data_IF_100892124494
#
_entry.id   IF_100892124494
#
_cell.length_a   1.000
_cell.length_b   1.000
_cell.length_c   1.000
_cell.angle_alpha   90.00
_cell.angle_beta   90.00
_cell.angle_gamma   90.00
#
_symmetry.space_group_name_H-M   'P 1'
#
loop_
_entity.id
_entity.type
_entity.pdbx_description
1 polymer ?
#
# COMPACT_ATOMS: atom_id res chain seq x y z
N UNK A 1 4.12 -5.47 18.44
CA UNK A 1 4.75 -6.27 17.30
C UNK A 1 5.52 -5.49 16.34
N UNK A 2 4.73 -5.07 15.63
CA UNK A 2 5.21 -4.26 14.18
C UNK A 2 6.26 -3.34 14.21
N UNK A 3 5.55 -2.19 15.38
CA UNK A 3 6.40 -1.26 15.55
C UNK A 3 8.19 -1.97 16.62
N UNK A 4 8.20 -2.69 17.36
CA UNK A 4 9.25 -3.64 18.02
C UNK A 4 9.76 -4.03 16.67
N UNK A 5 9.48 -4.94 15.78
CA UNK A 5 9.94 -5.17 14.74
C UNK A 5 10.41 -3.63 13.55
N UNK A 6 10.06 -2.72 13.64
CA UNK A 6 10.36 -1.53 12.98
C UNK A 6 12.02 -1.61 13.58
N UNK A 7 11.74 -0.89 15.51
CA UNK A 7 12.89 -0.46 16.23
C UNK A 7 14.00 -1.52 15.68
N UNK A 8 13.64 -3.08 15.46
CA UNK A 8 15.03 -3.91 15.81
C UNK A 8 15.45 -4.05 14.05
N UNK A 9 14.97 -4.28 13.53
CA UNK A 9 15.12 -4.50 12.31
C UNK A 9 15.18 -3.15 10.98
N UNK A 10 14.98 -2.71 11.36
CA UNK A 10 15.19 -0.88 10.38
C UNK A 10 16.83 -0.78 10.27
N UNK A 11 17.58 -0.51 11.80
CA UNK A 11 18.72 -0.24 11.63
C UNK A 11 19.79 -1.36 11.05
N UNK A 12 19.66 -2.58 11.03
CA UNK A 12 20.22 -3.76 10.25
C UNK A 12 20.21 -3.43 9.01
N UNK A 13 18.85 -3.34 8.37
CA UNK A 13 18.51 -3.25 7.01
C UNK A 13 18.91 -1.96 6.45
N UNK A 14 18.70 -0.98 7.02
CA UNK A 14 19.16 0.37 6.49
C UNK A 14 20.99 0.35 6.20
N UNK A 15 21.65 -0.20 7.35
CA UNK A 15 22.59 -0.61 7.40
C UNK A 15 23.09 -1.18 5.77
N UNK A 16 22.69 -2.57 5.88
CA UNK A 16 22.95 -3.53 4.59
C UNK A 16 22.28 -2.54 3.23
N UNK A 17 21.35 -2.04 3.47
CA UNK A 17 20.97 -0.64 2.49
C UNK A 17 22.43 0.49 2.14
N UNK A 18 23.23 0.52 2.66
CA UNK A 18 23.98 1.66 2.42
C UNK A 18 24.95 1.30 1.56
N UNK A 19 25.33 -0.50 1.51
CA UNK A 19 25.96 -1.43 0.31
C UNK A 19 25.31 -0.97 -1.36
N UNK A 20 24.35 -0.34 -1.17
CA UNK A 20 23.40 -0.50 -2.50
C UNK A 20 24.10 1.02 -3.36
N UNK A 21 24.34 0.44 -4.61
CA UNK A 21 24.65 1.49 -5.67
C UNK A 21 23.46 1.57 -6.65
N UNK A 22 23.08 2.35 -7.53
CA UNK A 22 22.24 2.44 -8.56
C UNK A 22 21.64 1.65 -9.26
N UNK A 23 22.82 0.45 -9.57
CA UNK A 23 22.12 -0.96 -10.08
C UNK A 23 20.94 -1.47 -8.61
N UNK A 24 21.75 -1.66 -7.52
CA UNK A 24 20.79 -2.11 -6.58
C UNK A 24 19.37 -1.75 -6.70
N UNK A 25 19.35 -0.69 -6.58
CA UNK A 25 18.63 0.57 -6.04
C UNK A 25 17.22 0.09 -7.16
N UNK A 26 17.48 0.54 -7.97
CA UNK A 26 17.00 -0.04 -9.72
C UNK A 26 15.79 -1.17 -9.69
N UNK A 27 16.67 -2.51 -9.23
CA UNK A 27 16.52 -3.98 -9.26
C UNK A 27 15.23 -4.01 -8.09
N UNK A 28 16.03 -3.34 -7.26
CA UNK A 28 15.17 -3.34 -5.03
C UNK A 28 13.53 -2.45 -5.85
N UNK A 29 13.48 -1.57 -6.39
CA UNK A 29 12.78 -0.70 -6.84
C UNK A 29 11.71 -1.33 -7.67
N UNK A 30 12.25 -1.87 -8.93
CA UNK A 30 11.86 -2.58 -10.02
C UNK A 30 10.90 -3.88 -9.19
N UNK A 31 11.79 -4.42 -8.57
CA UNK A 31 11.21 -5.82 -8.44
C UNK A 31 10.33 -5.86 -7.44
N UNK A 32 10.18 -4.55 -6.37
CA UNK A 32 9.49 -4.29 -5.19
C UNK A 32 7.68 -4.01 -6.01
N UNK A 33 7.98 -3.11 -6.88
CA UNK A 33 6.90 -2.76 -7.89
C UNK A 33 6.51 -3.53 -8.65
N UNK A 34 6.94 -4.52 -9.51
CA UNK A 34 6.23 -6.07 -10.08
C UNK A 34 6.10 -6.96 -8.76
N UNK A 35 6.17 -7.26 -7.64
CA UNK A 35 6.02 -8.18 -6.80
C UNK A 35 4.75 -7.72 -5.99
N UNK A 36 4.18 -6.20 -6.11
CA UNK A 36 3.56 -5.34 -5.31
C UNK A 36 1.95 -5.41 -6.85
N UNK A 37 2.31 -5.81 -7.99
CA UNK A 37 1.22 -5.43 -9.16
C UNK A 37 0.80 -7.27 -8.64
N UNK A 38 1.68 -7.98 -8.87
CA UNK A 38 1.62 -9.76 -8.37
C UNK A 38 0.82 -10.20 -7.80
N UNK A 39 1.08 -9.39 -6.21
CA UNK A 39 0.14 -10.06 -5.22
C UNK A 39 -1.24 -8.87 -5.17
N UNK A 40 -1.25 -7.91 -5.34
CA UNK A 40 -2.51 -6.96 -5.04
C UNK A 40 -3.68 -7.40 -6.40
N UNK A 41 -4.80 -7.72 -6.09
CA UNK A 41 -5.66 -7.87 -7.01
C UNK A 41 -5.74 -9.41 -7.61
N UNK A 42 -7.09 -9.65 -8.25
CA UNK A 42 -7.54 -10.83 -8.85
C UNK A 42 -7.01 -10.90 -9.95
N UNK A 43 -6.58 -10.28 -10.63
CA UNK A 43 -6.19 -10.38 -12.29
C UNK A 43 -4.92 -9.81 -12.03
N UNK A 44 -3.77 -10.58 -12.64
CA UNK A 44 -2.41 -10.08 -12.26
C UNK A 44 -2.20 -9.03 -13.84
N UNK A 45 -3.17 -9.35 -14.79
CA UNK A 45 -3.49 -8.76 -16.20
C UNK A 45 -3.57 -7.49 -16.01
N UNK A 46 -4.61 -6.78 -15.37
CA UNK A 46 -5.02 -5.57 -14.52
C UNK A 46 -4.17 -4.85 -13.85
N UNK A 47 -3.55 -5.40 -12.94
CA UNK A 47 -2.27 -4.95 -11.80
C UNK A 47 -1.51 -4.40 -12.90
N UNK A 48 -0.97 -5.20 -14.18
CA UNK A 48 -0.17 -4.45 -14.96
C UNK A 48 -0.55 -3.91 -16.16
N UNK A 49 -1.54 -3.32 -16.18
CA UNK A 49 -1.56 -2.40 -17.04
C UNK A 49 -2.47 -1.06 -15.88
N UNK A 50 -2.58 -1.31 -14.82
CA UNK A 50 -2.25 -0.29 -13.79
C UNK A 50 -1.10 0.48 -13.48
N UNK A 51 0.15 -0.83 -13.39
CA UNK A 51 1.20 -0.75 -13.36
C UNK A 51 1.69 0.47 -14.64
N UNK A 52 1.62 -0.32 -16.09
CA UNK A 52 2.35 0.93 -17.28
C UNK A 52 1.13 2.22 -17.51
N UNK A 53 -0.01 1.83 -16.43
CA UNK A 53 -0.40 3.56 -16.58
C UNK A 53 0.06 4.41 -15.86
N UNK A 54 0.58 3.85 -14.46
CA UNK A 54 1.33 4.70 -13.47
C UNK A 54 2.46 5.05 -14.19
N UNK A 55 3.44 4.51 -14.71
CA UNK A 55 4.68 4.44 -15.26
C UNK A 55 4.86 5.53 -16.38
N UNK A 56 3.48 5.66 -17.01
CA UNK A 56 3.08 6.80 -18.22
C UNK A 56 3.14 7.83 -17.67
N UNK A 57 1.81 8.12 -17.02
CA UNK A 57 1.25 9.57 -16.00
C UNK A 57 2.75 9.65 -15.59
N UNK A 58 3.68 9.34 -14.66
CA UNK A 58 4.84 9.98 -14.14
C UNK A 58 5.93 10.31 -15.29
N UNK A 59 5.70 9.88 -16.43
CA UNK A 59 6.36 9.95 -17.33
C UNK A 59 6.00 11.46 -18.29
N UNK A 60 5.20 12.23 -17.54
CA UNK A 60 4.21 13.48 -17.78
C UNK A 60 5.01 14.57 -17.39
N UNK A 61 5.56 15.22 -18.53
CA UNK A 61 6.44 16.75 -17.29
C UNK A 61 7.79 17.05 -18.38
N UNK A 62 8.28 17.72 -17.77
CA UNK A 62 9.59 18.05 -18.44
C UNK A 62 10.69 17.07 -17.49
N UNK A 63 11.36 16.32 -18.46
CA UNK A 63 12.53 15.44 -17.91
C UNK A 63 13.38 15.82 -17.21
N UNK A 64 13.53 15.85 -15.61
CA UNK A 64 14.72 16.78 -15.02
C UNK A 64 16.05 16.87 -15.34
N UNK A 65 16.51 15.25 -16.03
CA UNK A 65 17.48 15.21 -16.36
C UNK A 65 17.71 15.82 -17.96
N UNK A 66 17.11 15.59 -18.70
CA UNK A 66 17.48 16.46 -20.27
C UNK A 66 16.93 17.60 -20.65
N UNK A 67 15.51 17.97 -19.64
CA UNK A 67 14.84 19.24 -20.12
C UNK A 67 13.68 18.90 -20.99
N UNK A 68 13.78 17.74 -21.45
CA UNK A 68 13.29 17.52 -22.43
C UNK A 68 11.16 17.43 -22.07
N UNK A 69 10.61 18.55 -22.91
CA UNK A 69 9.03 17.96 -22.33
C UNK A 69 8.51 16.59 -23.34
N UNK A 70 8.05 15.89 -22.01
CA UNK A 70 7.21 14.74 -22.17
C UNK A 70 6.06 14.20 -22.33
N UNK A 71 5.14 14.05 -23.36
CA UNK A 71 3.85 13.80 -23.32
C UNK A 71 3.07 15.32 -22.94
N UNK A 72 3.50 16.66 -23.01
CA UNK A 72 3.33 17.58 -22.47
C UNK A 72 1.99 18.34 -23.59
N UNK A 73 1.83 18.06 -24.47
CA UNK A 73 1.13 17.83 -25.66
C UNK A 73 1.02 19.31 -26.25
N UNK A 74 2.35 20.34 -25.60
CA UNK A 74 2.16 21.99 -25.71
C UNK A 74 1.35 22.84 -24.63
N UNK A 75 1.09 21.98 -23.65
CA UNK A 75 0.21 22.33 -22.47
C UNK A 75 1.13 22.72 -21.61
N UNK A 76 1.06 24.40 -21.13
CA UNK A 76 1.98 25.10 -20.17
C UNK A 76 1.59 23.78 -18.85
N UNK A 77 0.31 23.12 -18.35
CA UNK A 77 -0.25 23.07 -17.13
C UNK A 77 0.68 20.91 -17.46
N UNK A 78 1.00 20.77 -18.11
CA UNK A 78 1.38 19.59 -18.20
C UNK A 78 2.76 19.38 -18.21
N UNK A 79 3.76 20.90 -17.98
CA UNK A 79 4.98 20.57 -18.12
C UNK A 79 5.61 20.12 -16.51
N UNK A 80 4.49 20.97 -15.40
CA UNK A 80 5.32 20.33 -13.95
C UNK A 80 4.40 18.67 -13.48
N UNK A 81 3.67 18.09 -14.86
CA UNK A 81 3.24 16.85 -14.66
C UNK A 81 1.72 16.49 -13.89
N UNK A 82 1.93 15.51 -13.34
CA UNK A 82 0.90 15.07 -12.49
C UNK A 82 1.26 15.09 -11.16
N UNK A 83 1.00 15.91 -9.88
CA UNK A 83 1.17 15.69 -8.79
C UNK A 83 0.60 14.37 -8.20
N UNK A 84 1.25 13.99 -7.18
CA UNK A 84 0.82 12.43 -6.55
C UNK A 84 -0.29 12.51 -5.86
N UNK A 85 -0.26 13.60 -4.60
CA UNK A 85 -1.62 14.08 -4.05
C UNK A 85 -3.06 13.99 -4.58
N UNK A 86 -2.62 15.18 -5.59
CA UNK A 86 -3.71 15.26 -6.45
C UNK A 86 -4.55 14.31 -7.42
N UNK A 87 -3.57 13.02 -7.68
CA UNK A 87 -3.63 11.69 -8.28
C UNK A 87 -4.47 11.06 -7.12
N UNK A 88 -3.75 10.75 -6.14
CA UNK A 88 -4.31 9.76 -5.12
C UNK A 88 -5.93 10.27 -4.30
N UNK A 89 -6.08 11.65 -4.57
CA UNK A 89 -7.26 12.22 -3.93
C UNK A 89 -8.35 11.97 -5.03
N UNK A 90 -8.07 11.64 -6.24
CA UNK A 90 -8.78 11.70 -7.37
C UNK A 90 -9.30 10.04 -6.99
N UNK A 91 -7.76 9.59 -7.44
CA UNK A 91 -8.24 8.23 -7.38
C UNK A 91 -8.98 6.72 -6.42
N UNK A 92 -8.25 7.40 -4.91
CA UNK A 92 -8.88 6.52 -3.98
C UNK A 92 -10.20 7.21 -3.54
N UNK A 93 -9.46 8.83 -2.90
CA UNK A 93 -10.36 9.65 -2.29
C UNK A 93 -12.25 9.87 -3.37
N UNK A 94 -11.72 10.57 -4.40
CA UNK A 94 -13.13 10.85 -4.81
C UNK A 94 -13.94 9.35 -5.47
N UNK A 95 -13.42 8.88 -6.05
CA UNK A 95 -13.68 7.66 -6.99
C UNK A 95 -14.51 6.83 -5.78
N UNK A 96 -14.35 6.65 -4.63
CA UNK A 96 -15.17 5.85 -3.73
C UNK A 96 -16.38 6.30 -3.07
N UNK A 97 -16.15 7.87 -3.18
CA UNK A 97 -17.31 8.64 -2.72
C UNK A 97 -18.47 8.24 -3.97
N UNK A 98 -18.07 8.53 -4.99
CA UNK A 98 -18.91 8.32 -6.45
C UNK A 98 -19.77 6.90 -6.20
N UNK A 99 -18.62 5.64 -5.62
CA UNK A 99 -19.32 4.41 -5.66
C UNK A 99 -20.22 4.02 -5.02
N UNK A 100 -19.71 4.88 -3.55
CA UNK A 100 -20.78 4.85 -2.27
C UNK A 100 -21.69 5.55 -2.65
N UNK A 101 -21.82 6.68 -3.58
CA UNK A 101 -23.28 7.18 -3.43
C UNK A 101 -24.06 6.53 -4.56
N UNK A 102 -23.62 5.60 -5.33
CA UNK A 102 -24.53 4.71 -6.34
C UNK A 102 -24.72 3.09 -5.87
N UNK A 103 -24.05 2.57 -4.86
CA UNK A 103 -24.28 1.61 -3.89
C UNK A 103 -25.33 1.55 -2.76
N UNK A 104 -26.16 3.22 -2.79
CA UNK A 104 -27.36 3.12 -1.74
C UNK A 104 -27.90 2.08 -1.68
N UNK A 105 -27.60 1.31 -0.71
CA UNK A 105 -28.38 -0.12 -0.11
C UNK A 105 -28.91 0.61 1.15
N UNK A 106 -30.44 0.54 1.28
CA UNK A 106 -30.94 0.84 2.45
C UNK A 106 -30.46 0.07 3.31
N UNK A 107 -29.00 0.78 3.97
CA UNK A 107 -29.06 0.19 5.04
C UNK A 107 -29.64 -0.21 6.19
N UNK A 108 -30.35 -1.01 6.50
CA UNK A 108 -31.03 -1.70 7.53
C UNK A 108 -30.10 -1.53 9.14
N UNK A 109 -30.02 -0.46 9.73
CA UNK A 109 -29.51 -0.32 10.71
C UNK A 109 -29.67 -1.11 11.51
N UNK A 110 -28.57 -2.37 11.63
CA UNK A 110 -28.54 -3.40 12.69
C UNK A 110 -28.33 -3.02 13.86
N UNK A 111 -28.63 -1.97 14.81
CA UNK A 111 -28.78 -1.73 15.78
C UNK A 111 -29.14 -2.88 16.93
N UNK A 112 -28.39 -3.37 17.09
CA UNK A 112 -27.52 -4.41 18.06
C UNK A 112 -26.61 -3.88 19.13
N UNK A 113 -27.53 -3.61 20.52
CA UNK A 113 -27.10 -3.05 21.59
C UNK A 113 -25.69 -3.30 21.65
N UNK A 114 -24.67 -2.19 21.71
CA UNK A 114 -23.32 -2.41 22.40
C UNK A 114 -23.22 -3.31 23.22
N UNK A 115 -22.11 -4.53 23.07
CA UNK A 115 -22.07 -5.62 24.47
C UNK A 115 -21.54 -4.82 25.17
N UNK A 116 -20.65 -5.97 25.62
CA UNK A 116 -19.48 -5.42 27.08
C UNK A 116 -17.98 -5.31 25.75
N UNK A 117 -17.79 -4.01 26.39
CA UNK A 117 -16.43 -3.32 26.03
C UNK A 117 -15.39 -3.92 26.14
N UNK A 118 -15.08 -4.80 27.61
CA UNK A 118 -13.99 -5.22 27.94
C UNK A 118 -14.39 -7.16 27.72
N UNK A 119 -12.71 -7.71 26.90
CA UNK A 119 -12.64 -9.19 27.35
C UNK A 119 -13.22 -9.41 28.40
N UNK A 120 -13.56 -11.08 28.83
CA UNK A 120 -13.15 -11.61 30.06
C UNK A 120 -12.06 -12.25 29.64
N UNK A 121 -11.91 -13.09 30.92
CA UNK A 121 -10.17 -13.88 30.56
C UNK A 121 -10.38 -15.03 30.32
N UNK A 122 -11.36 -15.94 29.88
CA UNK A 122 -11.90 -16.58 28.73
C UNK A 122 -11.78 -16.34 27.63
N UNK A 123 -12.13 -14.89 27.06
CA UNK A 123 -11.84 -14.28 25.91
C UNK A 123 -10.18 -13.98 25.39
N UNK A 124 -9.78 -14.06 26.65
CA UNK A 124 -8.48 -13.91 26.38
C UNK A 124 -7.37 -15.37 26.22
N UNK A 125 -7.63 -15.99 26.79
CA UNK A 125 -7.14 -17.50 26.73
C UNK A 125 -7.61 -17.82 25.43
N UNK A 126 -8.18 -17.88 24.65
CA UNK A 126 -9.05 -18.10 23.07
C UNK A 126 -8.10 -16.97 22.30
N UNK A 127 -7.95 -15.85 22.22
CA UNK A 127 -7.48 -15.26 21.70
C UNK A 127 -5.94 -14.89 21.43
N UNK A 128 -5.20 -15.43 22.51
CA UNK A 128 -3.68 -15.76 22.54
C UNK A 128 -2.82 -15.87 21.30
N UNK A 129 -3.20 -17.04 21.26
CA UNK A 129 -2.81 -17.62 20.14
C UNK A 129 -3.24 -17.05 18.36
N UNK A 130 -4.13 -17.06 18.03
CA UNK A 130 -4.65 -16.29 17.07
C UNK A 130 -4.18 -15.27 17.07
N UNK A 131 -3.93 -13.95 18.23
CA UNK A 131 -3.01 -13.11 18.12
C UNK A 131 -1.82 -12.95 17.59
N UNK A 132 -1.11 -13.64 18.40
CA UNK A 132 0.42 -14.45 17.76
C UNK A 132 0.41 -14.67 16.71
N UNK A 133 -0.22 -15.49 16.23
CA UNK A 133 0.17 -15.89 14.50
C UNK A 133 -0.80 -14.67 13.73
N UNK A 134 -1.90 -14.30 13.98
CA UNK A 134 -1.98 -13.17 12.70
C UNK A 134 -0.79 -12.28 13.12
N UNK A 135 -0.32 -12.09 14.10
CA UNK A 135 0.78 -11.01 14.22
C UNK A 135 1.73 -10.94 13.19
N UNK A 136 2.27 -12.26 13.47
CA UNK A 136 3.83 -12.72 12.86
C UNK A 136 3.35 -13.03 11.09
N UNK A 137 1.94 -13.31 10.74
CA UNK A 137 1.23 -12.90 9.28
C UNK A 137 1.42 -11.93 9.22
N UNK A 138 0.87 -10.89 9.76
CA UNK A 138 0.92 -9.30 9.70
C UNK A 138 2.21 -8.84 9.67
N UNK A 139 2.95 -9.12 10.34
CA UNK A 139 4.69 -8.70 9.89
C UNK A 139 5.31 -9.17 9.13
N UNK A 140 5.17 -9.89 8.55
CA UNK A 140 5.73 -10.86 7.09
C UNK A 140 5.05 -10.04 5.63
N UNK A 141 4.03 -10.29 6.13
CA UNK A 141 3.16 -9.65 4.65
C UNK A 141 3.36 -8.18 4.46
N UNK A 142 3.38 -7.73 5.98
CA UNK A 142 4.17 -5.90 5.61
C UNK A 142 4.65 -5.24 5.27
N UNK A 143 5.88 -6.66 5.06
CA UNK A 143 7.36 -6.05 4.90
C UNK A 143 7.28 -6.43 3.38
N UNK A 144 6.71 -7.17 2.68
CA UNK A 144 6.83 -7.60 1.61
C UNK A 144 6.01 -6.74 0.33
N UNK A 145 6.34 -5.57 -0.33
CA UNK A 145 5.83 -4.81 -1.03
C UNK A 145 4.68 -5.70 -1.83
N UNK A 146 3.58 -4.99 -2.14
CA UNK A 146 1.77 -5.35 -2.19
C UNK A 146 1.24 -6.30 -1.38
N UNK A 147 2.33 -7.19 -0.20
CA UNK A 147 1.09 -7.45 0.69
C UNK A 147 0.34 -7.44 1.58
N UNK A 148 -0.43 -6.18 1.65
CA UNK A 148 -1.11 -4.93 2.45
C UNK A 148 -1.21 -5.75 2.95
N UNK A 149 -2.07 -4.41 4.45
CA UNK A 149 -3.01 -4.69 5.43
C UNK A 149 -4.19 -5.78 5.26
N UNK A 150 -4.78 -5.96 3.71
CA UNK A 150 -5.96 -6.29 3.52
C UNK A 150 -5.87 -8.18 3.59
N UNK A 151 -4.54 -8.42 2.67
CA UNK A 151 -3.73 -9.80 2.26
C UNK A 151 -3.41 -10.37 3.61
N UNK A 152 -2.97 -9.35 4.26
CA UNK A 152 -2.40 -9.64 5.79
C UNK A 152 -3.84 -10.45 6.43
N UNK A 153 -4.79 -9.82 6.31
CA UNK A 153 -6.10 -10.14 7.54
C UNK A 153 -6.53 -11.30 6.52
N UNK A 154 -7.08 -11.57 5.58
CA UNK A 154 -7.35 -12.41 4.98
C UNK A 154 -6.91 -13.49 4.87
N UNK A 155 -5.66 -13.58 5.03
CA UNK A 155 -4.48 -14.56 4.74
C UNK A 155 -4.70 -15.47 6.47
N UNK A 156 -4.50 -14.18 7.35
CA UNK A 156 -4.94 -14.90 9.11
C UNK A 156 -6.33 -15.21 9.01
N UNK A 157 -6.82 -14.53 8.62
CA UNK A 157 -8.82 -15.30 8.73
C UNK A 157 -8.59 -16.44 8.31
N UNK A 158 -8.11 -16.92 7.06
CA UNK A 158 -8.10 -18.12 6.04
C UNK A 158 -7.31 -19.31 7.00
N UNK A 159 -6.22 -18.83 7.91
CA UNK A 159 -5.28 -19.92 8.34
C UNK A 159 -6.18 -19.81 9.48
N UNK A 160 -6.41 -19.18 10.53
CA UNK A 160 -7.57 -19.43 11.63
C UNK A 160 -8.27 -20.31 11.55
N UNK A 161 -9.09 -20.30 10.15
CA UNK A 161 -10.53 -20.63 9.94
C UNK A 161 -10.00 -22.41 9.97
N UNK A 162 -9.00 -22.68 9.33
CA UNK A 162 -8.37 -24.12 8.68
C UNK A 162 -8.34 -24.88 10.50
N UNK A 163 -7.27 -24.10 10.91
CA UNK A 163 -6.55 -24.84 12.35
C UNK A 163 -7.98 -24.11 13.50
N UNK A 164 -8.83 -24.05 12.97
CA UNK A 164 -9.80 -23.79 14.33
C UNK A 164 -10.58 -25.27 13.98
N UNK A 165 -11.11 -25.84 16.22
CA UNK A 165 -11.69 -26.67 16.31
C UNK A 165 -13.18 -26.68 15.84
N UNK A 166 -13.84 -25.69 15.54
CA UNK A 166 -14.99 -25.08 15.18
C UNK A 166 -14.81 -23.84 13.89
N UNK A 167 -14.87 -24.72 12.79
CA UNK A 167 -14.73 -23.53 11.70
C UNK A 167 -16.55 -23.06 11.40
N UNK A 168 -17.54 -23.74 12.27
CA UNK A 168 -18.92 -23.14 11.73
C UNK A 168 -19.03 -21.56 12.80
N UNK A 169 -18.32 -21.12 13.74
CA UNK A 169 -18.20 -20.12 14.42
C UNK A 169 -17.80 -18.74 13.75
N UNK A 170 -17.34 -19.06 12.42
CA UNK A 170 -16.55 -18.22 11.77
C UNK A 170 -17.73 -17.98 10.87
N UNK A 171 -17.54 -16.38 11.16
CA UNK A 171 -18.78 -15.10 10.28
C UNK A 171 -19.61 -15.10 10.92
N UNK A 172 -19.82 -15.96 12.84
CA UNK A 172 -21.10 -15.81 13.82
C UNK A 172 -20.48 -14.92 14.64
N UNK A 173 -19.08 -14.14 14.78
CA UNK A 173 -18.48 -14.21 16.10
C UNK A 173 -17.66 -14.70 16.34
N UNK A 174 -17.03 -15.89 16.36
CA UNK A 174 -15.54 -16.61 16.28
C UNK A 174 -14.88 -15.31 17.02
N UNK A 175 -13.84 -15.91 18.12
CA UNK A 175 -12.82 -14.82 18.49
C UNK A 175 -11.90 -14.73 17.50
N UNK A 176 -11.68 -16.23 17.53
CA UNK A 176 -10.18 -16.00 16.74
C UNK A 176 -10.56 -15.79 15.08
N UNK A 177 -11.47 -15.68 14.87
CA UNK A 177 -12.05 -14.72 13.32
C UNK A 177 -12.36 -13.51 13.16
N UNK A 178 -11.45 -12.62 14.58
CA UNK A 178 -11.57 -11.13 14.99
C UNK A 178 -10.12 -10.97 15.13
N UNK A 179 -9.85 -11.62 16.30
CA UNK A 179 -8.46 -11.61 17.34
C UNK A 179 -7.55 -11.64 16.10
N UNK A 180 -7.36 -12.77 15.17
CA UNK A 180 -6.09 -13.14 14.52
C UNK A 180 -6.18 -11.95 13.37
N UNK A 181 -7.07 -12.04 12.61
CA UNK A 181 -7.02 -10.74 11.26
C UNK A 181 -6.54 -9.37 11.65
N UNK A 182 -7.65 -8.94 13.01
CA UNK A 182 -6.92 -7.65 13.59
C UNK A 182 -5.36 -7.46 13.75
N UNK A 183 -5.15 -8.68 14.45
CA UNK A 183 -3.42 -8.50 14.77
C UNK A 183 -2.79 -8.65 13.26
N UNK A 184 -3.22 -9.35 12.50
CA UNK A 184 -2.47 -9.21 11.46
C UNK A 184 -2.45 -7.61 10.49
N UNK A 185 -3.54 -7.44 10.60
CA UNK A 185 -3.84 -5.81 9.92
C UNK A 185 -3.13 -4.73 10.72
N UNK A 186 -3.14 -5.02 11.90
CA UNK A 186 -2.40 -3.64 12.78
C UNK A 186 -0.51 -4.38 12.53
N UNK A 187 -0.27 -5.66 13.01
CA UNK A 187 1.38 -5.53 12.83
C UNK A 187 1.32 -5.73 11.12
N UNK A 188 1.22 -5.66 9.93
CA UNK A 188 1.11 -5.33 8.56
C UNK A 188 1.32 -3.62 8.46
N UNK A 189 0.41 -2.98 8.99
CA UNK A 189 0.32 -2.02 8.79
C UNK A 189 1.71 -0.79 9.77
N UNK A 190 2.10 -1.39 10.84
CA UNK A 190 2.90 -0.92 11.19
C UNK A 190 4.73 -1.28 10.66
N UNK A 191 4.45 -2.77 9.85
CA UNK A 191 5.60 -2.83 9.56
C UNK A 191 6.06 -2.31 8.21
N UNK A 192 4.94 -2.53 7.41
CA UNK A 192 4.75 -1.83 6.41
C UNK A 192 5.80 -0.17 5.93
N UNK A 193 5.99 0.53 7.11
CA UNK A 193 6.93 1.12 6.92
C UNK A 193 8.56 0.81 7.31
N UNK A 194 8.72 -0.54 7.63
CA UNK A 194 10.20 -0.94 7.41
C UNK A 194 10.91 -0.90 6.15
N UNK A 195 10.23 -1.24 5.26
CA UNK A 195 10.72 -0.72 3.90
C UNK A 195 10.84 0.45 3.19
N UNK A 196 9.53 1.61 3.86
CA UNK A 196 9.92 2.47 3.35
C UNK A 196 10.83 3.70 3.73
N UNK A 197 10.77 3.65 5.41
CA UNK A 197 11.77 4.00 5.83
C UNK A 197 13.33 3.79 5.97
N UNK A 198 13.62 2.61 5.47
CA UNK A 198 14.94 1.69 5.34
C UNK A 198 15.20 1.80 4.07
N UNK A 199 14.72 1.50 2.62
CA UNK A 199 14.62 0.96 1.19
C UNK A 199 14.20 2.32 1.16
N UNK A 200 13.01 3.28 1.42
CA UNK A 200 12.59 3.93 0.43
C UNK A 200 11.70 3.60 -0.20
N UNK A 201 11.35 2.43 -0.29
CA UNK A 201 10.01 1.25 -1.05
C UNK A 201 8.50 1.65 -0.14
N UNK A 202 7.68 2.40 -0.70
CA UNK A 202 6.41 1.86 -0.15
C UNK A 202 5.85 0.54 -0.46
N UNK A 203 5.25 0.04 0.84
CA UNK A 203 4.38 -1.36 0.57
C UNK A 203 3.44 -1.91 -0.47
N UNK A 204 2.36 -0.38 -0.10
CA UNK A 204 1.11 -0.24 -0.74
C UNK A 204 0.71 1.09 -0.70
N UNK A 205 0.03 1.36 -1.27
CA UNK A 205 -0.88 2.93 -1.44
C UNK A 205 -0.48 3.94 -0.59
N UNK A 206 -1.31 3.58 1.34
CA UNK A 206 -1.29 4.05 1.87
C UNK A 206 -0.19 4.80 2.37
N UNK A 207 0.86 4.11 2.52
CA UNK A 207 2.27 4.13 2.87
C UNK A 207 2.84 4.73 1.48
N UNK A 208 2.41 4.86 0.29
CA UNK A 208 2.87 5.77 -0.96
C UNK A 208 2.51 7.22 -0.94
N UNK A 209 1.52 7.19 -0.03
CA UNK A 209 1.42 8.48 0.28
C UNK A 209 2.14 9.37 1.50
N UNK A 210 2.45 8.59 2.37
CA UNK A 210 3.39 8.92 3.31
C UNK A 210 4.83 9.26 2.62
N UNK A 211 5.08 8.23 1.57
CA UNK A 211 6.19 8.52 1.10
C UNK A 211 6.56 9.76 0.60
N UNK A 212 5.56 10.51 -0.46
CA UNK A 212 4.93 11.65 -0.69
C UNK A 212 4.58 12.40 0.17
N UNK A 213 4.40 12.49 1.06
CA UNK A 213 3.95 14.01 2.07
C UNK A 213 5.89 13.81 2.65
N UNK A 214 6.91 13.20 2.80
CA UNK A 214 8.02 12.99 3.23
C UNK A 214 8.87 13.63 2.27
N UNK A 215 8.63 13.47 1.02
CA UNK A 215 9.08 14.34 -0.47
C UNK A 215 8.79 15.63 -0.30
N UNK A 216 7.62 15.92 -0.40
CA UNK A 216 7.52 17.66 -0.08
C UNK A 216 7.75 18.02 0.54
N UNK A 217 8.32 17.44 2.15
CA UNK A 217 9.33 18.24 2.78
C UNK A 217 10.16 18.06 2.81
N UNK A 218 10.71 17.76 1.44
CA UNK A 218 12.25 17.75 1.39
C UNK A 218 13.35 16.73 1.80
N UNK A 219 12.09 15.55 2.51
CA UNK A 219 12.91 14.24 3.48
C UNK A 219 12.54 13.11 1.99
N UNK A 220 13.81 12.54 1.83
CA UNK A 220 14.00 11.33 0.91
C UNK A 220 14.06 10.21 1.71
N UNK A 221 13.03 9.57 1.96
CA UNK A 221 12.90 7.82 2.75
C UNK A 221 14.21 7.25 2.04
N UNK A 222 15.21 6.34 3.24
CA UNK A 222 16.06 5.52 2.32
C UNK A 222 16.90 5.41 3.64
N UNK A 223 18.07 4.53 3.38
CA UNK A 223 19.17 4.11 4.59
C UNK A 223 19.95 4.70 5.15
N UNK A 224 19.91 6.19 4.46
CA UNK A 224 20.34 7.76 5.13
C UNK A 224 19.73 8.02 6.01
N UNK A 225 17.86 7.76 5.95
CA UNK A 225 17.12 8.51 7.10
C UNK A 225 17.72 8.51 8.36
N UNK A 226 18.45 7.53 8.78
CA UNK A 226 18.64 7.23 10.32
C UNK A 226 19.59 7.86 10.38
N UNK A 227 20.68 8.18 9.66
CA UNK A 227 21.95 8.81 9.71
C UNK A 227 21.75 10.25 9.27
N UNK A 228 21.35 11.02 8.45
CA UNK A 228 20.85 12.07 7.98
C UNK A 228 20.21 13.02 8.83
N UNK A 229 18.81 12.15 9.53
CA UNK A 229 17.92 12.51 10.10
C UNK A 229 17.27 11.90 11.26
N UNK A 230 17.63 11.63 12.28
CA UNK A 230 17.90 10.47 13.16
C UNK A 230 16.39 11.40 14.06
N UNK A 231 16.58 11.69 14.58
CA UNK A 231 15.33 12.74 15.07
C UNK A 231 14.02 12.40 14.41
N UNK A 232 13.95 12.68 13.37
CA UNK A 232 12.71 12.55 12.54
C UNK A 232 12.55 10.83 12.74
N UNK A 233 13.21 9.64 12.19
CA UNK A 233 13.06 8.57 12.05
C UNK A 233 12.83 8.24 13.55
N UNK A 234 13.60 8.40 14.83
CA UNK A 234 13.16 7.72 16.01
C UNK A 234 11.63 8.45 16.47
N UNK A 235 11.74 9.84 16.14
CA UNK A 235 10.26 10.63 16.44
C UNK A 235 9.30 10.26 15.32
N UNK A 236 9.29 9.48 14.49
CA UNK A 236 8.26 8.36 14.23
C UNK A 236 8.35 7.15 14.70
N UNK A 237 8.86 6.49 15.02
CA UNK A 237 9.13 5.10 15.82
C UNK A 237 8.67 5.44 16.93
N UNK A 238 8.82 6.33 17.73
CA UNK A 238 7.92 6.56 19.10
C UNK A 238 6.97 7.41 19.31
N UNK A 239 6.38 7.84 18.23
CA UNK A 239 5.10 8.39 17.95
C UNK A 239 4.02 7.71 17.72
N UNK A 240 4.78 6.41 16.79
CA UNK A 240 3.93 4.82 16.54
C UNK A 240 3.53 4.17 18.32
N UNK A 241 4.49 3.90 18.89
CA UNK A 241 4.59 3.60 20.27
C UNK A 241 3.89 4.38 21.00
N UNK A 242 3.57 5.64 21.21
CA UNK A 242 3.01 6.54 21.60
C UNK A 242 1.74 6.92 20.93
N UNK A 243 1.60 6.25 19.66
CA UNK A 243 0.17 7.08 18.72
C UNK A 243 -1.25 5.50 18.92
N UNK A 244 -0.08 3.98 19.42
CA UNK A 244 -0.84 2.67 19.52
C UNK A 244 -1.60 3.49 21.11
N UNK A 245 -0.80 3.65 21.78
CA UNK A 245 -1.17 3.96 23.32
C UNK A 245 -2.62 4.94 22.95
N UNK A 246 -2.76 5.91 22.55
CA UNK A 246 -3.30 6.88 22.35
C UNK A 246 -4.36 6.03 21.07
N UNK A 247 -4.39 5.40 20.57
CA UNK A 247 -5.25 4.83 19.73
C UNK A 247 -6.16 3.86 20.30
N UNK A 248 -5.70 3.23 21.65
CA UNK A 248 -6.45 2.72 22.49
C UNK A 248 -7.48 4.03 23.87
N UNK A 249 -6.60 4.34 24.35
CA UNK A 249 -7.34 5.42 24.89
C UNK A 249 -8.47 6.54 24.20
N UNK A 250 -8.03 6.95 22.53
CA UNK A 250 -9.11 7.61 21.81
C UNK A 250 -10.57 6.46 21.56
N UNK A 251 -9.75 5.32 21.02
CA UNK A 251 -11.20 4.40 20.24
C UNK A 251 -12.08 3.69 21.09
N UNK A 252 -11.51 3.46 22.23
CA UNK A 252 -12.21 2.67 23.05
C UNK A 252 -13.72 3.60 23.73
N UNK A 253 -13.79 4.71 24.15
CA UNK A 253 -14.34 5.60 24.62
C UNK A 253 -15.31 6.52 23.62
N UNK A 254 -14.39 6.43 22.38
CA UNK A 254 -14.98 7.02 21.14
C UNK A 254 -15.75 5.93 20.76
N UNK A 255 -15.95 5.00 20.50
CA UNK A 255 -16.74 3.87 20.06
C UNK A 255 -18.07 4.55 19.78
N UNK A 256 -18.85 4.69 21.01
CA UNK A 256 -20.33 5.30 20.78
C UNK A 256 -20.72 6.50 19.47
N UNK A 257 -19.58 7.32 19.94
CA UNK A 257 -19.21 8.72 18.59
C UNK A 257 -19.34 7.55 17.41
N UNK A 258 -18.80 6.83 17.03
CA UNK A 258 -17.91 6.42 15.76
C UNK A 258 -19.35 5.57 15.19
N UNK A 259 -20.12 4.53 16.17
CA UNK A 259 -21.42 4.06 15.53
C UNK A 259 -22.26 4.99 15.44
N UNK A 260 -22.67 6.33 15.88
CA UNK A 260 -23.22 7.04 15.71
C UNK A 260 -22.71 8.05 14.72
N UNK A 261 -21.92 8.28 14.15
CA UNK A 261 -21.11 8.63 12.61
C UNK A 261 -21.61 7.77 11.42
N UNK A 262 -21.72 6.49 11.77
CA UNK A 262 -22.30 5.53 10.82
C UNK A 262 -23.98 6.23 10.29
N UNK A 263 -24.86 6.36 11.25
CA UNK A 263 -25.88 7.28 11.22
C UNK A 263 -26.26 8.57 10.46
N UNK A 264 -24.92 9.10 10.35
CA UNK A 264 -25.20 10.19 9.55
C UNK A 264 -25.41 9.61 8.11
N UNK A 265 -26.49 10.05 7.59
CA UNK A 265 -26.58 9.97 5.55
C UNK A 265 -25.51 10.51 4.99
N UNK A 266 -24.98 9.41 4.05
CA UNK A 266 -23.81 9.33 3.10
C UNK A 266 -24.56 11.02 2.19
N UNK A 267 -25.44 11.10 2.48
CA UNK A 267 -25.76 12.53 1.49
C UNK A 267 -25.23 13.67 2.04
N UNK A 268 -24.97 14.09 3.18
CA UNK A 268 -24.18 15.21 3.99
C UNK A 268 -22.83 14.53 3.84
N UNK A 269 -22.70 13.59 4.37
CA UNK A 269 -21.02 13.27 4.66
C UNK A 269 -20.42 13.15 3.04
N UNK A 270 -20.85 12.67 1.81
CA UNK A 270 -20.34 12.87 0.48
C UNK A 270 -19.82 14.24 0.19
N UNK A 271 -20.82 15.24 0.25
CA UNK A 271 -20.38 16.88 -0.72
C UNK A 271 -19.39 17.51 0.82
N UNK A 272 -19.66 16.79 2.01
CA UNK A 272 -18.49 17.31 3.30
C UNK A 272 -16.79 17.29 2.44
N UNK A 273 -16.51 15.72 2.19
CA UNK A 273 -16.11 15.33 1.56
C UNK A 273 -15.27 15.96 0.12
N UNK A 274 -16.49 16.09 -0.14
CA UNK A 274 -15.72 16.42 -1.95
C UNK A 274 -15.25 18.20 -1.48
N UNK A 275 -15.69 18.55 -0.84
CA UNK A 275 -15.68 20.59 -0.44
C UNK A 275 -14.18 20.00 0.20
N UNK A 276 -13.57 19.00 1.24
CA UNK A 276 -12.72 19.39 1.44
C UNK A 276 -11.49 18.71 0.47
N UNK A 277 -11.42 17.96 -0.26
CA UNK A 277 -10.68 17.08 -1.21
C UNK A 277 -10.10 18.87 -2.67
N UNK A 278 -11.62 19.06 -2.95
CA UNK A 278 -11.92 20.37 -3.51
C UNK A 278 -10.34 21.50 -2.50
N UNK A 279 -10.79 21.80 -1.51
CA UNK A 279 -10.18 23.06 -0.65
C UNK A 279 -8.44 22.37 -1.00
N UNK A 280 -8.61 20.90 -0.38
CA UNK A 280 -6.91 20.25 -0.52
C UNK A 280 -6.56 20.29 -1.92
N UNK A 281 -6.66 19.84 -2.83
CA UNK A 281 -6.29 19.85 -4.02
C UNK A 281 -5.99 21.28 -5.02
N UNK A 282 -6.70 22.52 -4.37
CA UNK A 282 -6.40 23.90 -4.85
C UNK A 282 -5.55 24.42 -3.71
N UNK A 283 -5.38 23.85 -2.15
CA UNK A 283 -4.28 24.27 -1.78
C UNK A 283 -2.61 24.11 -1.53
N UNK A 284 -2.46 22.86 -2.46
CA UNK A 284 -1.01 22.49 -3.30
C UNK A 284 -0.37 23.33 -4.00
N UNK A 285 -1.09 23.96 -5.00
CA UNK A 285 -0.58 24.61 -6.09
C UNK A 285 -0.99 26.20 -6.36
N UNK A 286 -2.09 26.58 -5.77
CA UNK A 286 -3.59 27.56 -5.75
C UNK A 286 -3.94 27.72 -7.39
N UNK A 287 -3.86 26.27 -7.71
CA UNK A 287 -4.11 26.33 -9.60
C UNK A 287 -5.69 25.41 -9.77
N UNK A 288 -6.58 26.03 -10.38
CA UNK A 288 -7.62 25.59 -10.55
C UNK A 288 -7.51 23.60 -11.22
N UNK A 289 -6.45 24.00 -12.32
CA UNK A 289 -6.02 22.59 -12.99
C UNK A 289 -5.43 21.67 -12.48
N UNK A 290 -5.33 21.48 -11.02
CA UNK A 290 -5.14 20.82 -9.97
C UNK A 290 -6.58 19.85 -9.56
N UNK A 291 -7.10 20.82 -9.14
CA UNK A 291 -8.95 20.39 -8.82
C UNK A 291 -9.68 20.15 -10.28
N UNK A 292 -9.15 20.09 -11.43
CA UNK A 292 -9.88 19.75 -12.64
C UNK A 292 -9.34 18.10 -12.48
N UNK A 293 -7.62 18.34 -12.54
CA UNK A 293 -7.19 17.13 -12.64
C UNK A 293 -7.39 15.96 -11.89
N UNK A 294 -7.95 16.36 -10.51
CA UNK A 294 -8.67 15.48 -9.78
C UNK A 294 -9.88 15.20 -10.25
N UNK A 295 -10.81 16.22 -10.35
CA UNK A 295 -12.33 15.63 -10.53
C UNK A 295 -11.66 14.89 -11.99
N UNK A 296 -10.94 14.91 -12.96
CA UNK A 296 -11.00 13.89 -13.89
C UNK A 296 -10.23 12.26 -13.52
N UNK A 297 -9.22 12.65 -12.65
CA UNK A 297 -8.66 10.91 -11.96
C UNK A 297 -9.74 10.39 -10.83
N UNK A 298 -10.95 11.28 -10.19
CA UNK A 298 -11.62 10.59 -9.77
C UNK A 298 -12.61 10.16 -10.53
N UNK A 299 -13.40 10.70 -11.69
CA UNK A 299 -14.34 9.57 -12.75
C UNK A 299 -13.31 8.62 -13.07
N UNK A 300 -12.19 9.09 -13.86
CA UNK A 300 -11.53 7.46 -13.65
C UNK A 300 -11.24 6.38 -13.03
N UNK A 301 -11.31 7.07 -11.97
CA UNK A 301 -11.43 5.87 -10.27
C UNK A 301 -12.06 5.24 -10.66
N UNK A 302 -13.35 5.64 -10.58
CA UNK A 302 -14.81 5.41 -10.63
C UNK A 302 -15.04 4.13 -11.55
N UNK A 303 -14.56 4.76 -12.96
CA UNK A 303 -14.69 3.81 -14.26
C UNK A 303 -14.30 2.83 -13.79
N UNK A 304 -12.85 2.49 -13.30
CA UNK A 304 -11.57 1.82 -13.18
C UNK A 304 -12.12 0.90 -12.08
N UNK A 305 -13.04 1.26 -10.75
CA UNK A 305 -13.43 0.17 -9.50
C UNK A 305 -14.25 -0.04 -10.60
N UNK A 306 -15.31 0.06 -10.81
CA UNK A 306 -16.42 -0.76 -11.80
C UNK A 306 -16.03 -1.52 -12.68
N UNK A 307 -15.11 -1.26 -13.14
CA UNK A 307 -14.49 -2.24 -13.96
C UNK A 307 -13.30 -3.47 -13.57
N UNK A 308 -13.41 -3.68 -12.05
CA UNK A 308 -12.65 -4.19 -10.70
C UNK A 308 -11.10 -4.21 -10.92
N UNK A 309 -11.03 -3.33 -11.55
CA UNK A 309 -9.46 -3.03 -11.29
C UNK A 309 -8.56 -2.17 -9.82
N UNK A 310 -7.85 -2.52 -9.69
CA UNK A 310 -7.06 -1.80 -8.52
C UNK A 310 -6.39 -0.35 -8.78
N UNK A 311 -6.40 0.22 -8.08
CA UNK A 311 -5.79 2.02 -8.09
C UNK A 311 -4.36 1.70 -7.81
N UNK A 312 -4.46 0.73 -6.36
CA UNK A 312 -3.02 0.78 -5.35
C UNK A 312 -1.97 0.59 -6.60
N UNK A 313 -1.91 -0.12 -7.40
CA UNK A 313 -0.68 -0.59 -8.10
C UNK A 313 -0.18 0.82 -9.31
N UNK A 314 -1.27 2.09 -9.69
CA UNK A 314 -0.98 2.68 -10.46
C UNK A 314 -0.26 4.29 -9.86
N UNK A 315 -1.04 4.02 -8.49
CA UNK A 315 -0.02 5.06 -7.69
C UNK A 315 1.17 4.53 -7.47
N UNK A 316 1.92 3.40 -6.82
CA UNK A 316 2.76 2.71 -6.67
C UNK A 316 3.32 3.14 -7.68
N UNK A 317 3.48 2.46 -8.71
CA UNK A 317 4.12 2.83 -10.11
C UNK A 317 4.79 4.25 -10.16
N UNK A 318 3.34 5.09 -10.21
CA UNK A 318 3.29 6.72 -10.21
C UNK A 318 4.90 6.98 -9.94
N UNK A 319 4.47 6.75 -8.12
CA UNK A 319 5.68 7.75 -7.47
C UNK A 319 7.15 6.84 -7.42
N UNK A 320 7.05 5.55 -8.07
CA UNK A 320 7.97 4.97 -7.86
C UNK A 320 8.93 5.11 -9.29
N UNK A 321 8.39 5.48 -10.62
CA UNK A 321 8.82 5.33 -11.48
C UNK A 321 10.27 6.71 -11.79
N UNK A 322 9.88 7.49 -11.15
CA UNK A 322 10.99 8.35 -11.10
C UNK A 322 12.28 7.95 -10.81
N UNK A 323 12.11 7.56 -9.55
CA UNK A 323 13.06 6.90 -8.64
C UNK A 323 13.92 6.15 -9.70
N UNK A 324 13.12 5.00 -10.01
CA UNK A 324 13.31 3.77 -11.19
C UNK A 324 13.97 3.79 -12.29
N UNK A 325 13.55 5.48 -12.81
CA UNK A 325 14.32 5.62 -14.03
C UNK A 325 15.74 6.39 -13.40
N UNK A 326 15.77 7.01 -13.05
CA UNK A 326 16.98 7.76 -12.13
C UNK A 326 17.85 7.10 -11.96
N UNK A 327 17.92 5.50 -11.08
CA UNK A 327 18.80 4.79 -10.66
C UNK A 327 19.22 3.91 -12.13
N UNK A 328 18.26 3.88 -13.13
CA UNK A 328 18.47 2.96 -14.31
C UNK A 328 19.65 4.13 -14.86
N UNK A 329 18.99 5.31 -15.24
CA UNK A 329 20.08 5.97 -16.16
C UNK A 329 21.44 5.76 -15.70
N UNK A 330 21.72 6.53 -13.98
CA UNK A 330 23.14 6.16 -13.30
C UNK A 330 23.89 5.21 -13.38
N UNK A 331 22.78 3.93 -13.24
CA UNK A 331 23.47 2.88 -13.74
C UNK A 331 23.85 2.28 -14.94
N UNK A 332 23.49 2.68 -15.67
CA UNK A 332 23.50 2.40 -17.39
C UNK A 332 25.24 3.83 -18.14
N UNK A 333 25.15 4.57 -17.08
CA UNK A 333 26.13 5.78 -17.16
C UNK A 333 27.32 5.20 -16.56
N UNK A 334 27.29 4.41 -15.41
CA UNK A 334 28.10 3.45 -14.73
C UNK A 334 28.61 2.43 -15.63
N UNK A 335 28.41 1.79 -16.45
CA UNK A 335 28.10 0.55 -17.33
C UNK A 335 28.14 1.06 -18.58
N UNK A 336 28.48 2.39 -19.03
CA UNK A 336 28.50 2.85 -20.45
C UNK A 336 27.62 2.44 -21.80
N UNK A 337 26.63 1.95 -20.95
CA UNK A 337 25.27 2.00 -21.69
C UNK A 337 25.01 0.85 -21.57
N UNK A 338 25.37 -0.11 -20.90
CA UNK A 338 25.48 -1.67 -21.12
C UNK A 338 24.62 -2.08 -19.82
N UNK A 339 23.57 -3.28 -19.87
CA UNK A 339 22.90 -3.36 -19.29
C UNK A 339 23.28 -4.76 -18.40
N UNK A 340 24.24 -5.04 -18.71
CA UNK A 340 24.95 -6.40 -17.73
C UNK A 340 25.10 -6.08 -16.65
N UNK A 341 25.29 -4.99 -16.34
CA UNK A 341 25.65 -4.26 -15.10
C UNK A 341 24.14 -4.45 -13.65
N UNK A 342 23.19 -4.72 -14.36
CA UNK A 342 22.57 -5.10 -13.37
C UNK A 342 22.44 -7.19 -12.66
N UNK A 343 23.54 -7.36 -14.08
CA UNK A 343 23.21 -9.06 -13.65
C UNK A 343 24.81 -9.16 -13.33
N UNK A 344 25.41 -8.41 -13.61
CA UNK A 344 27.44 -8.82 -13.31
C UNK A 344 26.89 -8.37 -11.38
N UNK A 345 26.67 -7.27 -11.37
CA UNK A 345 27.06 -7.30 -9.80
C UNK A 345 25.78 -8.06 -8.43
N UNK A 346 26.34 -8.76 -7.80
CA UNK A 346 26.05 -9.65 -7.22
C UNK A 346 24.64 -9.56 -6.80
N UNK A 347 24.00 -8.33 -5.78
CA UNK A 347 23.28 -8.00 -5.12
C UNK A 347 22.22 -7.85 -6.49
N UNK A 348 21.89 -7.28 -7.40
CA UNK A 348 20.93 -6.89 -8.37
C UNK A 348 20.97 -7.89 -8.87
N UNK A 349 21.75 -8.82 -9.48
CA UNK A 349 21.36 -10.36 -10.08
C UNK A 349 20.72 -11.31 -9.04
N UNK A 350 20.81 -11.19 -7.56
CA UNK A 350 20.81 -11.98 -7.09
C UNK A 350 18.95 -11.51 -6.80
N UNK A 351 18.75 -10.54 -6.72
CA UNK A 351 17.18 -9.64 -6.83
C UNK A 351 16.22 -10.46 -8.07
N UNK A 352 17.12 -10.04 -9.26
CA UNK A 352 16.08 -10.15 -10.35
C UNK A 352 16.20 -12.28 -10.45
N UNK A 353 17.00 -12.90 -10.03
CA UNK A 353 16.91 -14.13 -10.29
C UNK A 353 15.96 -14.32 -9.10
N UNK A 354 15.98 -14.48 -8.38
CA UNK A 354 14.73 -14.18 -7.13
C UNK A 354 13.73 -14.02 -7.65
N UNK A 355 13.29 -12.93 -7.75
CA UNK A 355 12.31 -12.20 -8.76
C UNK A 355 12.07 -13.64 -9.82
N UNK A 356 13.03 -13.86 -10.73
CA UNK A 356 12.45 -14.87 -11.38
C UNK A 356 12.00 -15.96 -11.44
N UNK A 357 12.96 -16.60 -10.41
CA UNK A 357 12.12 -17.83 -9.72
C UNK A 357 10.36 -17.75 -9.21
N UNK A 358 10.34 -16.88 -8.38
CA UNK A 358 8.97 -16.30 -8.06
C UNK A 358 7.64 -16.44 -9.02
N UNK A 359 8.29 -15.65 -10.45
CA UNK A 359 7.68 -16.00 -11.52
C UNK A 359 7.20 -16.87 -11.66
N UNK A 360 8.55 -18.31 -12.13
CA UNK A 360 8.67 -19.57 -12.53
C UNK A 360 7.40 -19.70 -11.82
N UNK A 361 7.54 -20.21 -10.53
CA UNK A 361 6.74 -20.99 -9.39
C UNK A 361 5.08 -20.53 -9.51
N UNK A 362 5.36 -19.05 -9.86
CA UNK A 362 3.81 -18.43 -9.80
C UNK A 362 2.96 -19.07 -10.97
N UNK A 363 3.63 -19.21 -11.88
CA UNK A 363 3.28 -19.51 -13.51
C UNK A 363 2.86 -21.33 -13.32
N UNK A 364 4.17 -21.95 -12.91
CA UNK A 364 3.83 -23.54 -13.08
C UNK A 364 2.84 -23.66 -11.92
N UNK A 365 2.76 -23.07 -10.85
CA UNK A 365 1.20 -23.11 -9.70
C UNK A 365 0.32 -22.91 -9.95
N UNK A 366 0.07 -21.74 -11.22
CA UNK A 366 -0.80 -21.24 -11.77
C UNK A 366 -1.85 -22.30 -12.94
N UNK A 367 -0.68 -22.87 -13.46
CA UNK A 367 -0.65 -24.24 -14.72
C UNK A 367 -1.39 -25.26 -13.80
N UNK A 368 -0.70 -25.69 -13.05
CA UNK A 368 -0.99 -26.87 -12.01
C UNK A 368 -2.64 -27.10 -11.66
N UNK A 369 -3.01 -25.37 -11.07
CA UNK A 369 -4.08 -25.15 -10.48
C UNK A 369 -5.43 -25.35 -11.16
N UNK A 370 -5.11 -25.03 -12.09
CA UNK A 370 -5.95 -24.95 -13.94
C UNK A 370 -6.58 -26.38 -14.05
N UNK A 371 -4.79 -27.15 -14.01
CA UNK A 371 -5.35 -28.43 -14.66
C UNK A 371 -5.97 -29.29 -13.83
N UNK A 372 -5.98 -29.22 -12.19
CA UNK A 372 -6.54 -29.62 -11.66
C UNK A 372 -8.14 -29.47 -11.29
N UNK A 373 -8.49 -28.39 -12.07
CA UNK A 373 -9.91 -27.74 -11.45
C UNK A 373 -10.64 -28.37 -13.09
N UNK A 374 -9.99 -28.68 -14.38
CA UNK A 374 -9.96 -29.05 -15.44
C UNK A 374 -10.30 -30.33 -14.79
N UNK A 375 -9.24 -31.34 -14.85
CA UNK A 375 -9.67 -32.74 -14.51
C UNK A 375 -10.95 -33.02 -13.35
N UNK A 376 -10.88 -32.14 -12.52
CA UNK A 376 -11.97 -32.51 -11.23
C UNK A 376 -13.46 -32.04 -12.14
N UNK A 377 -13.84 -31.31 -13.55
CA UNK A 377 -14.91 -31.12 -14.23
C UNK A 377 -15.09 -32.27 -15.03
N UNK A 378 -14.46 -33.31 -15.40
CA UNK A 378 -14.39 -34.40 -16.21
C UNK A 378 -14.89 -35.92 -15.76
N UNK A 379 -14.73 -35.77 -14.01
CA UNK A 379 -16.03 -36.71 -13.18
C UNK A 379 -16.68 -36.06 -12.69
#
# INVERSE_FOLDING_TARGET
FGVLGLTFMAPPLANFALRFGPPEYFSLMLVGLLLAVFLTGDSPMKGMLMLMTGIFLANVGIDPVSGAERFTFGQIWLQDGFDFVTLAMGLFGLSEILITLEEQNENEFVTKKIGRLFMTGKDWAEARMPIVRGTLIGFFAGIIPGGGAVISSLASYSIERRMSKKPEEFGHGAIAGVAGPESANNAASSSSFIPLLTLGIPGNASVAMIFAALMVQGITPGPFLITDHPDLFWGVVASMYIGNVMLIILNLPLVGVWVQLLKVPFSILGPIIILFTVIGAYSINNEITTVLTMLFFGLVGYILRKLKFETGPLLMAFILTPLIENAMRQSLLMSGGSFSIFVTRPISGTLFALFALLLVYQVFSGIRKKRKETANKEF
#
